data_IF_779549266322
#
_entry.id   IF_779549266322
#
_cell.length_a   1.000
_cell.length_b   1.000
_cell.length_c   1.000
_cell.angle_alpha   90.00
_cell.angle_beta   90.00
_cell.angle_gamma   90.00
#
_symmetry.space_group_name_H-M   'P 1'
#
loop_
_entity.id
_entity.type
_entity.pdbx_description
1 polymer ?
#
# COMPACT_ATOMS: atom_id res chain seq x y z
N UNK A 1 9.75 5.28 3.25
CA UNK A 1 9.65 6.13 2.33
C UNK A 1 8.15 5.58 2.04
N UNK A 2 7.49 3.98 1.72
CA UNK A 2 6.58 3.90 0.94
C UNK A 2 5.28 4.33 1.98
N UNK A 3 4.83 3.93 3.98
CA UNK A 3 4.28 4.77 4.12
C UNK A 3 3.87 6.08 4.10
N UNK A 4 5.60 6.80 4.20
CA UNK A 4 5.67 8.68 4.08
C UNK A 4 4.78 8.75 2.62
N UNK A 5 5.02 8.20 1.58
CA UNK A 5 4.64 8.54 0.33
C UNK A 5 3.18 8.04 0.08
N UNK A 6 2.48 7.06 0.85
CA UNK A 6 0.87 6.92 0.84
C UNK A 6 0.58 7.79 1.58
N UNK A 7 0.77 8.42 2.97
CA UNK A 7 0.04 8.87 3.92
C UNK A 7 0.18 10.45 3.00
N UNK A 8 0.30 10.76 2.12
CA UNK A 8 0.94 11.85 1.77
C UNK A 8 0.85 12.26 -0.06
N UNK A 9 0.04 11.19 -0.05
CA UNK A 9 -0.78 11.34 -1.80
C UNK A 9 -1.58 11.95 -1.51
N UNK A 10 -1.81 12.91 -2.87
CA UNK A 10 -2.61 13.74 -3.03
C UNK A 10 -3.92 13.54 -4.04
N UNK A 11 -4.80 12.64 -3.54
CA UNK A 11 -5.84 12.04 -4.09
C UNK A 11 -7.54 12.22 -3.54
N UNK A 12 -7.20 12.77 -2.71
CA UNK A 12 -9.01 13.21 -2.07
C UNK A 12 -9.16 15.20 -2.62
N UNK A 13 -9.90 15.04 -3.03
CA UNK A 13 -11.05 16.40 -4.02
C UNK A 13 -10.64 17.74 -2.60
N UNK A 14 -10.04 19.01 -3.68
CA UNK A 14 -10.24 20.09 -2.71
C UNK A 14 -11.49 20.72 -3.29
N UNK A 15 -11.69 22.09 -2.60
CA UNK A 15 -12.66 22.70 -2.95
C UNK A 15 -13.00 23.32 -3.97
N UNK A 16 -12.41 22.55 -5.11
CA UNK A 16 -12.76 22.81 -6.89
C UNK A 16 -12.65 21.58 -7.17
N UNK A 17 -12.88 20.59 -6.52
CA UNK A 17 -12.96 19.47 -7.61
C UNK A 17 -11.72 18.84 -8.01
N UNK A 18 -10.55 18.74 -7.38
CA UNK A 18 -9.25 18.73 -7.90
C UNK A 18 -8.58 17.78 -7.08
N UNK A 19 -8.18 17.03 -7.31
CA UNK A 19 -7.66 15.56 -6.83
C UNK A 19 -6.10 16.68 -5.94
N UNK A 20 -6.13 16.88 -5.35
CA UNK A 20 -5.27 17.98 -4.15
C UNK A 20 -4.95 17.69 -3.12
N UNK A 21 -5.71 16.96 -2.27
CA UNK A 21 -5.31 17.39 -0.30
C UNK A 21 -4.80 15.16 -0.28
N UNK A 22 -4.10 15.44 0.73
CA UNK A 22 -3.73 14.02 1.22
C UNK A 22 -4.11 13.96 2.15
N UNK A 23 -3.97 12.35 3.40
CA UNK A 23 -4.79 11.59 3.60
C UNK A 23 -4.99 12.30 5.16
N UNK A 24 -3.56 13.18 5.53
CA UNK A 24 -3.20 14.15 6.83
C UNK A 24 -4.85 15.55 6.33
N UNK A 25 -4.37 16.42 5.50
CA UNK A 25 -5.94 16.91 5.02
C UNK A 25 -6.54 17.05 4.77
N UNK A 26 -7.06 15.70 5.01
CA UNK A 26 -8.67 15.56 5.29
C UNK A 26 -9.23 14.40 6.21
N UNK A 27 -8.10 14.84 7.17
CA UNK A 27 -7.84 14.01 8.74
C UNK A 27 -8.56 12.22 8.35
N UNK A 28 -7.81 11.79 7.86
CA UNK A 28 -8.79 10.41 7.18
C UNK A 28 -7.99 9.44 7.75
N UNK A 29 -8.56 8.14 7.50
CA UNK A 29 -8.23 6.56 8.40
C UNK A 29 -7.30 5.98 7.74
N UNK A 30 -6.70 5.06 7.87
CA UNK A 30 -5.91 4.00 6.74
C UNK A 30 -6.48 2.79 7.68
N UNK A 31 -6.97 1.60 6.62
CA UNK A 31 -6.92 0.00 6.43
C UNK A 31 -5.84 -0.82 5.77
N UNK A 32 -5.15 -1.27 6.79
CA UNK A 32 -4.09 -1.88 6.04
C UNK A 32 -4.21 -3.57 6.04
N UNK A 33 -3.99 -4.20 5.00
CA UNK A 33 -4.18 -5.51 4.59
C UNK A 33 -3.21 -5.88 4.15
N UNK A 34 -2.53 -7.11 4.84
CA UNK A 34 -1.26 -8.02 4.01
C UNK A 34 -2.31 -8.65 2.59
N UNK A 35 -1.35 -8.67 1.71
CA UNK A 35 -2.66 -9.71 0.20
C UNK A 35 -0.63 -9.77 -0.64
N UNK A 36 -0.66 -11.20 -0.09
CA UNK A 36 0.52 -12.10 -1.26
C UNK A 36 0.21 -12.19 -2.97
N UNK A 37 -0.87 -12.65 -2.65
CA UNK A 37 -1.52 -13.04 -4.21
C UNK A 37 -1.07 -11.87 -5.25
N UNK A 38 -1.20 -10.51 -4.93
CA UNK A 38 -0.95 -9.23 -5.31
C UNK A 38 0.71 -9.40 -6.39
N UNK A 39 1.37 -10.90 -5.92
CA UNK A 39 2.86 -11.05 -6.45
C UNK A 39 2.20 -12.44 -7.39
N UNK A 40 1.04 -12.49 -7.78
CA UNK A 40 0.59 -13.79 -8.61
C UNK A 40 1.42 -13.75 -9.78
N UNK A 41 2.10 -14.64 -10.70
CA UNK A 41 2.66 -14.93 -11.79
C UNK A 41 1.69 -15.58 -12.80
N UNK A 42 0.90 -14.81 -13.32
CA UNK A 42 0.28 -16.18 -14.26
C UNK A 42 0.56 -15.92 -15.85
N UNK A 43 1.69 -16.28 -15.89
CA UNK A 43 2.07 -15.66 -17.90
C UNK A 43 2.56 -17.52 -18.21
N UNK A 44 2.50 -18.67 -17.00
CA UNK A 44 2.27 -20.47 -17.42
C UNK A 44 1.24 -20.86 -17.06
N UNK A 45 0.24 -21.33 -17.89
CA UNK A 45 -1.37 -22.05 -18.04
C UNK A 45 -2.28 -20.86 -16.77
N UNK A 46 -3.03 -21.32 -16.38
CA UNK A 46 -4.43 -20.78 -15.63
C UNK A 46 -4.40 -21.03 -14.21
N UNK A 47 -3.19 -21.77 -13.45
CA UNK A 47 -2.44 -21.68 -12.23
C UNK A 47 -2.02 -20.61 -11.63
N UNK A 48 -2.08 -19.51 -10.75
CA UNK A 48 -1.09 -18.63 -10.15
C UNK A 48 -0.22 -19.27 -9.56
N UNK A 49 1.09 -18.84 -10.08
CA UNK A 49 2.61 -18.83 -8.64
C UNK A 49 2.67 -17.80 -7.90
N UNK A 50 2.60 -17.92 -6.64
CA UNK A 50 3.44 -17.08 -5.89
C UNK A 50 4.79 -17.13 -5.41
N UNK A 51 5.40 -17.95 -6.20
CA UNK A 51 6.84 -18.17 -5.56
C UNK A 51 7.74 -16.86 -5.57
N UNK A 52 7.45 -15.51 -5.91
CA UNK A 52 7.85 -14.57 -5.91
C UNK A 52 7.19 -13.82 -4.41
N UNK A 53 6.38 -14.34 -3.67
CA UNK A 53 6.05 -13.65 -2.54
C UNK A 53 7.21 -13.82 -1.53
N UNK A 54 7.60 -12.40 -0.41
CA UNK A 54 8.74 -13.01 0.72
C UNK A 54 8.08 -14.19 1.80
N UNK A 55 9.23 -14.51 1.82
CA UNK A 55 8.91 -15.47 3.36
C UNK A 55 8.01 -14.75 4.48
N UNK A 56 6.91 -15.94 5.09
CA UNK A 56 6.04 -15.11 5.63
C UNK A 56 6.69 -14.53 6.82
N UNK A 57 6.89 -14.97 7.48
CA UNK A 57 7.73 -14.36 9.06
C UNK A 57 8.35 -13.22 8.65
N UNK A 58 9.35 -12.92 7.41
CA UNK A 58 9.53 -11.32 7.14
C UNK A 58 8.83 -11.06 6.46
N UNK A 59 7.54 -11.24 5.98
CA UNK A 59 6.81 -10.05 5.33
C UNK A 59 6.04 -9.86 6.48
N UNK A 60 5.56 -10.41 7.22
CA UNK A 60 4.72 -10.01 8.40
C UNK A 60 5.62 -8.95 9.54
N UNK A 61 6.83 -9.21 9.81
CA UNK A 61 7.54 -8.24 10.23
C UNK A 61 7.45 -6.72 9.53
N UNK A 62 7.45 -6.91 8.29
CA UNK A 62 7.68 -5.69 7.60
C UNK A 62 6.20 -4.94 7.42
N UNK A 63 5.20 -5.95 7.46
CA UNK A 63 3.90 -5.55 7.84
C UNK A 63 3.62 -4.69 8.71
N UNK A 64 4.00 -5.65 10.07
CA UNK A 64 3.84 -4.72 11.42
C UNK A 64 4.95 -3.75 11.42
N UNK A 65 5.93 -3.17 10.98
CA UNK A 65 6.93 -1.73 11.19
C UNK A 65 6.08 -1.19 9.83
N UNK A 66 5.56 -1.43 9.05
CA UNK A 66 5.16 -0.39 8.12
C UNK A 66 4.09 0.04 8.72
N UNK A 67 2.75 -0.42 9.51
CA UNK A 67 2.08 0.03 10.22
C UNK A 67 2.59 1.37 10.94
N UNK A 68 3.33 0.64 11.75
CA UNK A 68 3.84 1.65 12.83
C UNK A 68 4.33 2.84 12.31
N UNK A 69 5.03 2.92 11.20
CA UNK A 69 5.89 4.26 10.56
C UNK A 69 4.13 4.88 9.75
N UNK A 70 3.26 4.01 9.30
CA UNK A 70 1.57 4.83 8.81
C UNK A 70 1.38 5.92 10.26
N UNK A 71 1.25 5.03 11.33
CA UNK A 71 0.54 5.49 12.69
C UNK A 71 1.36 7.31 13.22
N UNK A 72 3.19 7.10 12.44
CA UNK A 72 3.35 8.93 12.21
C UNK A 72 2.96 9.62 11.67
N UNK A 73 1.75 9.22 10.73
CA UNK A 73 1.45 10.40 10.35
C UNK A 73 -0.27 10.57 9.86
N UNK A 74 -0.95 9.44 10.49
CA UNK A 74 -2.34 9.73 10.53
C UNK A 74 -2.46 8.71 11.54
N UNK A 75 -3.64 9.24 12.45
CA UNK A 75 -4.37 8.83 13.93
C UNK A 75 -4.83 7.68 13.81
N UNK A 76 -5.35 7.21 13.54
CA UNK A 76 -6.40 5.92 13.15
C UNK A 76 -5.69 5.14 11.86
N UNK A 77 -5.03 4.17 11.98
CA UNK A 77 -4.39 3.15 11.44
C UNK A 77 -5.05 1.80 11.55
N UNK A 78 -6.02 1.12 11.40
CA UNK A 78 -6.61 -0.51 11.39
C UNK A 78 -5.64 -1.08 10.32
N UNK A 79 -6.00 -2.92 10.99
CA UNK A 79 -5.41 -3.53 10.58
C UNK A 79 -6.11 -4.56 10.26
N UNK A 80 -5.36 -5.62 8.71
CA UNK A 80 -6.40 -6.71 8.87
C UNK A 80 -4.95 -7.82 9.53
N UNK A 81 -5.49 -9.05 9.41
CA UNK A 81 -5.32 -9.98 10.13
C UNK A 81 -3.80 -10.89 9.78
N UNK A 82 -2.67 -10.50 9.75
CA UNK A 82 -1.66 -11.71 8.76
C UNK A 82 -1.83 -13.25 8.50
N UNK A 83 -1.63 -13.27 7.45
CA UNK A 83 -1.60 -14.65 7.21
C UNK A 83 -3.20 -15.74 7.22
N UNK A 84 -4.52 -14.69 7.72
CA UNK A 84 -5.84 -14.88 7.68
C UNK A 84 -6.76 -15.40 6.32
N UNK A 85 -7.50 -16.13 5.89
CA UNK A 85 -8.92 -15.90 5.29
C UNK A 85 -9.97 -14.82 6.02
N UNK A 86 -10.19 -13.73 5.32
CA UNK A 86 -10.50 -12.56 5.75
C UNK A 86 -11.81 -12.29 4.46
N UNK A 87 -12.85 -11.22 4.81
CA UNK A 87 -13.95 -11.13 4.39
C UNK A 87 -13.51 -9.35 4.42
N UNK A 88 -13.50 -8.69 3.37
CA UNK A 88 -13.09 -7.41 2.85
C UNK A 88 -14.55 -6.71 2.21
N UNK A 89 -15.08 -5.97 3.33
CA UNK A 89 -15.97 -5.49 2.54
C UNK A 89 -15.48 -4.05 1.90
N UNK A 90 -15.46 -3.14 1.23
CA UNK A 90 -15.21 -1.67 0.93
C UNK A 90 -16.00 -1.19 -0.08
N UNK A 91 -16.65 0.58 0.15
CA UNK A 91 -17.08 1.04 -1.15
C UNK A 91 -15.99 2.21 -1.59
N UNK A 92 -15.60 1.80 -2.94
CA UNK A 92 -14.67 2.86 -3.40
C UNK A 92 -15.49 3.69 -4.51
N UNK A 93 -15.14 4.62 -3.55
CA UNK A 93 -16.27 6.16 -3.81
C UNK A 93 -15.31 6.75 -4.88
N UNK A 94 -15.34 7.15 -6.17
CA UNK A 94 -14.05 7.38 -7.16
C UNK A 94 -14.58 7.36 -8.62
N UNK A 95 -14.51 5.61 -8.57
CA UNK A 95 -13.64 4.95 -7.71
C UNK A 95 -11.97 5.58 -7.85
N UNK A 96 -10.96 5.37 -7.04
CA UNK A 96 -9.52 5.61 -7.12
C UNK A 96 -8.85 4.48 -6.15
N UNK A 97 -8.08 4.05 -7.15
CA UNK A 97 -7.47 2.80 -7.12
C UNK A 97 -5.73 3.25 -7.40
N UNK A 98 -4.46 2.92 -7.05
CA UNK A 98 -3.37 3.23 -7.15
C UNK A 98 -2.56 1.79 -7.20
N UNK A 99 -1.47 1.80 -7.86
CA UNK A 99 -0.49 0.01 -7.87
C UNK A 99 0.83 1.17 -7.53
N UNK A 100 1.36 1.32 -6.12
CA UNK A 100 2.63 1.69 -5.63
C UNK A 100 3.70 0.15 -5.67
N UNK A 101 4.30 0.37 -6.68
CA UNK A 101 5.64 -0.70 -6.54
C UNK A 101 6.78 0.04 -6.08
N UNK A 102 7.55 -0.50 -4.62
CA UNK A 102 9.07 0.45 -3.81
C UNK A 102 9.86 0.02 -5.39
N UNK A 103 10.13 -1.11 -6.36
CA UNK A 103 11.04 -1.20 -6.96
C UNK A 103 11.06 -0.20 -7.86
N UNK A 104 9.76 0.65 -8.71
CA UNK A 104 9.68 1.55 -9.71
C UNK A 104 10.26 2.54 -9.47
N UNK A 105 9.84 2.64 -8.02
CA UNK A 105 10.03 4.26 -6.98
C UNK A 105 11.56 4.49 -7.10
N UNK A 106 12.63 3.79 -7.25
CA UNK A 106 13.94 3.46 -7.06
C UNK A 106 14.19 3.74 -8.15
N UNK A 107 13.85 3.40 -9.52
CA UNK A 107 14.27 3.11 -10.65
C UNK A 107 14.11 4.50 -11.30
N UNK A 108 13.07 5.26 -10.93
CA UNK A 108 12.50 6.85 -11.04
C UNK A 108 14.21 7.68 -10.76
N UNK A 109 14.31 7.54 -9.43
CA UNK A 109 15.43 8.05 -8.48
C UNK A 109 16.96 7.93 -9.02
N UNK A 110 17.23 6.31 -9.71
CA UNK A 110 18.56 6.11 -10.69
C UNK A 110 18.61 6.48 -11.56
N UNK A 111 17.96 6.87 -12.50
CA UNK A 111 17.88 7.66 -13.64
C UNK A 111 17.79 9.19 -13.40
N UNK A 112 18.22 9.51 -12.30
CA UNK A 112 18.96 10.81 -12.08
C UNK A 112 20.05 10.76 -11.20
N UNK A 113 20.65 9.75 -10.80
CA UNK A 113 21.97 9.27 -10.55
C UNK A 113 22.74 8.58 -11.02
N UNK A 114 23.22 8.49 -12.46
CA UNK A 114 23.73 7.43 -12.44
C UNK A 114 24.96 7.12 -11.68
N UNK A 115 25.51 6.04 -11.58
CA UNK A 115 26.48 5.21 -10.87
C UNK A 115 26.03 4.41 -9.45
N UNK A 116 26.26 3.09 -9.48
CA UNK A 116 26.92 2.51 -9.03
C UNK A 116 25.89 1.65 -7.57
N UNK A 117 26.08 0.52 -7.75
CA UNK A 117 25.64 -0.54 -6.80
C UNK A 117 24.50 -1.38 -6.81
N UNK A 118 24.40 -2.45 -7.11
CA UNK A 118 23.75 -3.72 -7.19
C UNK A 118 23.29 -4.06 -5.34
N UNK A 119 21.87 -3.89 -4.75
CA UNK A 119 21.68 -4.48 -3.45
C UNK A 119 20.37 -4.96 -3.74
N UNK A 120 20.07 -6.36 -3.58
CA UNK A 120 19.13 -7.42 -3.56
C UNK A 120 17.44 -6.60 -3.03
N UNK A 121 16.97 -6.46 -3.92
CA UNK A 121 15.20 -6.35 -3.46
C UNK A 121 14.27 -7.15 -2.82
N UNK A 122 14.21 -6.72 -1.34
CA UNK A 122 12.86 -7.75 -1.09
C UNK A 122 11.88 -7.42 -1.23
N UNK A 123 10.64 -8.03 -1.92
CA UNK A 123 9.73 -7.99 -2.80
C UNK A 123 8.62 -7.84 -1.93
N UNK A 124 8.05 -6.84 -0.93
CA UNK A 124 6.37 -6.85 -0.45
C UNK A 124 5.54 -6.32 -0.96
N UNK A 125 4.61 -6.90 -1.17
CA UNK A 125 3.60 -6.33 -1.80
C UNK A 125 2.28 -6.06 -0.71
N UNK A 126 1.72 -4.60 -0.70
CA UNK A 126 1.29 -4.09 0.42
C UNK A 126 -0.06 -3.68 0.30
N UNK A 127 -1.53 -3.98 0.67
CA UNK A 127 -2.40 -3.44 -0.13
C UNK A 127 -2.79 -2.41 1.02
N UNK A 128 -3.02 -1.04 0.98
CA UNK A 128 -3.69 -0.05 1.46
C UNK A 128 -4.55 0.47 1.55
N UNK A 129 -5.45 0.71 1.86
CA UNK A 129 -7.05 0.96 1.80
C UNK A 129 -7.31 2.42 2.45
N UNK A 130 -7.59 3.72 2.09
CA UNK A 130 -7.54 5.32 2.36
C UNK A 130 -8.24 5.32 2.49
N UNK A 131 -9.45 6.34 3.41
CA UNK A 131 -10.57 6.67 3.69
C UNK A 131 -10.59 8.08 4.35
N UNK A 132 -11.30 8.78 3.23
CA UNK A 132 -11.38 10.19 3.25
C UNK A 132 -12.79 10.37 4.49
N UNK A 133 -13.40 11.73 4.76
CA UNK A 133 -14.34 11.50 5.77
C UNK A 133 -15.76 10.71 5.42
N UNK A 134 -16.38 10.63 6.00
CA UNK A 134 -17.67 10.10 6.67
C UNK A 134 -18.04 8.46 6.13
N UNK A 135 -17.14 7.46 6.00
CA UNK A 135 -17.43 6.22 5.62
C UNK A 135 -17.04 5.30 6.74
N UNK A 136 -18.01 3.97 6.51
CA UNK A 136 -17.81 2.89 7.53
C UNK A 136 -17.20 2.13 7.00
N UNK A 137 -16.20 1.39 7.86
CA UNK A 137 -15.81 -0.23 7.52
C UNK A 137 -16.25 -0.86 8.70
N UNK A 138 -16.76 -2.25 7.62
CA UNK A 138 -17.11 -3.25 8.53
C UNK A 138 -16.37 -4.37 8.59
N UNK A 139 -16.42 -4.59 9.65
CA UNK A 139 -15.69 -6.17 10.18
C UNK A 139 -16.01 -6.99 10.29
#
# INVERSE_FOLDING_TARGET
KMADKICRLRIFEDENGKTNLSLADVEGELLIISQFTLYADCRKGNRPSFIKAGAPQMAESLYKHFMERCRTHVDVVEKGRFGADMKVELLNDGPFTLMLDSLESRKQKSRRRESGAQHGAVRGCKQALLKGDGRTWRR
#
